data_IF_758435193080
#
_entry.id   IF_758435193080
#
_cell.length_a   1.000
_cell.length_b   1.000
_cell.length_c   1.000
_cell.angle_alpha   90.00
_cell.angle_beta   90.00
_cell.angle_gamma   90.00
#
_symmetry.space_group_name_H-M   'P 1'
#
loop_
_entity.id
_entity.type
_entity.pdbx_description
1 polymer ?
#
# COMPACT_ATOMS: atom_id res chain seq x y z
N UNK A 1 46.52 24.49 23.79
CA UNK A 1 45.63 23.98 22.48
C UNK A 1 45.06 23.21 23.30
N UNK A 2 44.22 23.40 24.24
CA UNK A 2 43.70 22.88 24.81
C UNK A 2 42.71 21.21 24.99
N UNK A 3 42.84 20.29 25.91
CA UNK A 3 42.56 18.68 24.97
C UNK A 3 40.76 19.42 24.86
N UNK A 4 39.75 20.31 25.84
CA UNK A 4 38.73 20.90 25.50
C UNK A 4 38.45 21.02 24.22
N UNK A 5 39.90 21.90 23.60
CA UNK A 5 39.43 22.29 22.29
C UNK A 5 39.28 20.95 21.23
N UNK A 6 40.05 20.24 21.36
CA UNK A 6 40.09 18.98 20.79
C UNK A 6 38.53 17.56 21.00
N UNK A 7 38.40 18.01 22.19
CA UNK A 7 37.32 17.44 22.62
C UNK A 7 35.78 17.92 21.49
N UNK A 8 35.55 19.30 21.97
CA UNK A 8 34.79 19.79 21.08
C UNK A 8 34.51 19.66 19.83
N UNK A 9 35.94 19.55 18.79
CA UNK A 9 36.35 19.50 17.37
C UNK A 9 35.76 17.79 16.96
N UNK A 10 35.80 17.26 18.19
CA UNK A 10 35.15 15.45 17.62
C UNK A 10 34.10 15.35 17.85
N UNK A 11 33.38 16.12 18.84
CA UNK A 11 31.86 16.36 18.84
C UNK A 11 31.18 16.72 17.41
N UNK A 12 31.61 18.20 17.47
CA UNK A 12 30.84 18.67 16.13
C UNK A 12 31.09 18.02 15.12
N UNK A 13 32.82 17.24 14.69
CA UNK A 13 32.72 15.94 13.74
C UNK A 13 31.48 14.92 13.69
N UNK A 14 31.52 14.37 14.75
CA UNK A 14 30.44 13.42 15.04
C UNK A 14 28.73 13.61 14.71
N UNK A 15 28.75 15.02 15.39
CA UNK A 15 27.29 15.20 14.91
C UNK A 15 27.51 15.75 13.21
N UNK A 16 27.85 16.41 13.00
CA UNK A 16 27.98 16.58 11.50
C UNK A 16 27.82 14.90 10.39
N UNK A 17 28.46 13.57 11.24
CA UNK A 17 28.43 12.71 10.58
C UNK A 17 26.61 12.02 10.91
N UNK A 18 26.32 12.24 11.96
CA UNK A 18 25.05 11.83 12.10
C UNK A 18 24.05 12.58 11.14
N UNK A 19 23.62 13.68 11.18
CA UNK A 19 23.35 14.53 10.50
C UNK A 19 23.37 13.98 8.75
N UNK A 20 24.49 13.38 8.32
CA UNK A 20 24.53 13.24 7.11
C UNK A 20 23.70 11.68 7.18
N UNK A 21 24.08 10.41 7.55
CA UNK A 21 23.83 9.59 8.37
C UNK A 21 21.85 9.97 8.07
N UNK A 22 21.33 10.69 8.72
CA UNK A 22 19.91 11.17 9.35
C UNK A 22 19.53 11.90 7.85
N UNK A 23 20.45 12.05 6.71
CA UNK A 23 20.14 12.77 5.54
C UNK A 23 19.91 12.04 4.35
N UNK A 24 21.29 10.77 4.18
CA UNK A 24 20.80 9.63 4.11
C UNK A 24 19.73 8.13 3.92
N UNK A 25 18.99 8.43 5.21
CA UNK A 25 18.26 7.48 5.80
C UNK A 25 16.70 8.43 5.22
N UNK A 26 16.56 9.74 5.18
CA UNK A 26 15.34 10.18 4.90
C UNK A 26 15.37 10.30 2.99
N UNK A 27 16.84 10.32 2.63
CA UNK A 27 16.45 10.08 1.36
C UNK A 27 15.93 8.94 0.85
N UNK A 28 16.36 7.67 1.42
CA UNK A 28 15.99 6.22 1.27
C UNK A 28 14.75 5.64 1.54
N UNK A 29 13.95 6.75 2.38
CA UNK A 29 12.43 6.57 2.68
C UNK A 29 11.57 7.42 1.81
N UNK A 30 11.90 8.56 0.94
CA UNK A 30 11.77 9.23 0.04
C UNK A 30 11.76 7.97 -0.98
N UNK A 31 12.52 7.70 -1.69
CA UNK A 31 12.72 6.81 -2.51
C UNK A 31 12.12 5.12 -2.86
N UNK A 32 12.03 5.00 -1.29
CA UNK A 32 11.19 3.38 -1.04
C UNK A 32 9.85 3.93 -1.20
N UNK A 33 8.96 5.27 -0.35
CA UNK A 33 7.64 5.74 -0.66
C UNK A 33 7.61 6.02 -2.29
N UNK A 34 8.21 6.49 -2.99
CA UNK A 34 7.95 6.23 -4.31
C UNK A 34 7.82 4.88 -5.45
N UNK A 35 8.87 4.13 -4.66
CA UNK A 35 8.64 2.68 -5.54
C UNK A 35 6.88 2.01 -4.86
N UNK A 36 6.83 2.21 -3.26
CA UNK A 36 5.50 1.61 -2.98
C UNK A 36 4.35 2.32 -3.55
N UNK A 37 4.69 3.94 -4.25
CA UNK A 37 3.43 4.43 -5.33
C UNK A 37 3.33 4.00 -6.26
N UNK A 38 4.05 3.30 -6.75
CA UNK A 38 4.03 2.32 -8.45
C UNK A 38 3.89 1.03 -8.36
N UNK A 39 3.84 0.63 -7.21
CA UNK A 39 3.38 -0.72 -7.09
C UNK A 39 1.47 -0.73 -6.40
N UNK A 40 1.31 0.17 -5.86
CA UNK A 40 -0.62 0.65 -5.50
C UNK A 40 -0.38 0.96 -6.88
N UNK A 41 -0.01 1.93 -7.49
CA UNK A 41 -0.95 2.18 -8.35
C UNK A 41 -0.91 0.79 -10.21
N UNK A 42 -0.23 -0.01 -9.80
CA UNK A 42 -0.71 -1.55 -10.92
C UNK A 42 -1.08 -2.62 -10.08
N UNK A 43 -1.53 -2.28 -8.56
CA UNK A 43 -2.35 -3.50 -8.23
C UNK A 43 -3.53 -3.42 -8.50
N UNK A 44 -3.60 -5.01 -9.14
CA UNK A 44 -5.38 -5.13 -9.80
C UNK A 44 -5.70 -6.52 -8.97
N UNK A 45 -6.90 -6.65 -8.90
CA UNK A 45 -7.54 -7.93 -8.37
C UNK A 45 -8.21 -8.68 -9.07
N UNK A 46 -8.17 -10.15 -9.13
CA UNK A 46 -8.91 -11.06 -9.89
C UNK A 46 -10.71 -11.34 -9.53
N UNK A 47 -11.24 -11.72 -10.32
CA UNK A 47 -12.71 -11.44 -9.89
C UNK A 47 -13.33 -12.53 -8.26
N UNK A 48 -12.40 -13.46 -8.35
CA UNK A 48 -12.30 -14.31 -7.14
C UNK A 48 -11.74 -13.31 -5.90
N UNK A 49 -10.59 -12.77 -6.14
CA UNK A 49 -10.28 -11.72 -4.86
C UNK A 49 -11.35 -10.30 -4.66
N UNK A 50 -12.14 -10.34 -5.50
CA UNK A 50 -13.14 -9.02 -5.61
C UNK A 50 -14.23 -9.88 -4.72
N UNK A 51 -14.62 -11.13 -4.94
CA UNK A 51 -15.54 -11.73 -4.38
C UNK A 51 -15.44 -11.99 -3.22
N UNK A 52 -14.54 -12.42 -2.77
CA UNK A 52 -13.65 -13.13 -1.38
C UNK A 52 -13.64 -11.93 -0.16
N UNK A 53 -12.80 -10.91 -1.00
CA UNK A 53 -12.48 -10.40 0.13
C UNK A 53 -14.20 -8.49 0.81
N UNK A 54 -14.67 -8.62 -0.64
CA UNK A 54 -15.86 -7.68 -0.25
C UNK A 54 -17.06 -8.66 0.30
N UNK A 55 -16.53 -10.17 0.14
CA UNK A 55 -17.90 -10.92 0.61
C UNK A 55 -19.39 -10.79 -0.05
N UNK A 56 -18.88 -10.58 -1.55
CA UNK A 56 -20.01 -10.04 -2.87
C UNK A 56 -20.32 -11.48 -3.52
N UNK A 57 -21.53 -11.70 -3.81
CA UNK A 57 -21.97 -12.28 -5.31
C UNK A 57 -21.37 -12.12 -6.47
N UNK A 58 -21.16 -13.53 -7.15
CA UNK A 58 -20.85 -12.98 -8.96
C UNK A 58 -21.71 -12.48 -9.68
N UNK A 59 -23.07 -12.61 -8.89
CA UNK A 59 -24.42 -11.34 -9.63
C UNK A 59 -24.13 -9.85 -9.04
N UNK A 60 -23.74 -9.59 -8.04
CA UNK A 60 -23.46 -8.71 -7.90
C UNK A 60 -22.33 -8.08 -8.59
N UNK A 61 -21.20 -8.56 -8.42
CA UNK A 61 -19.92 -7.99 -9.42
C UNK A 61 -20.48 -7.94 -11.11
N UNK A 62 -21.04 -8.64 -11.44
CA UNK A 62 -21.95 -8.50 -12.86
C UNK A 62 -22.44 -7.48 -13.04
N UNK A 63 -23.55 -7.35 -11.99
CA UNK A 63 -24.39 -5.60 -11.39
C UNK A 63 -23.10 -4.99 -12.00
N UNK A 64 -22.24 -4.62 -11.21
CA UNK A 64 -21.51 -3.51 -11.07
C UNK A 64 -20.59 -3.22 -12.17
N UNK A 65 -19.90 -4.33 -13.17
CA UNK A 65 -19.39 -4.05 -14.50
C UNK A 65 -20.32 -3.30 -15.46
N UNK A 66 -21.84 -4.68 -15.51
CA UNK A 66 -22.77 -4.20 -16.54
C UNK A 66 -23.27 -2.22 -15.96
N UNK A 67 -23.40 -1.74 -14.98
CA UNK A 67 -23.85 -0.32 -14.77
C UNK A 67 -22.16 0.33 -14.71
N UNK A 68 -21.22 -0.15 -15.00
CA UNK A 68 -19.83 0.99 -14.99
C UNK A 68 -19.51 1.31 -13.57
N UNK A 69 -20.03 0.87 -12.28
CA UNK A 69 -19.74 1.30 -11.41
C UNK A 69 -18.80 0.94 -10.91
N UNK A 70 -17.70 -0.12 -11.20
CA UNK A 70 -16.38 -0.29 -11.10
C UNK A 70 -15.30 -0.53 -12.34
N UNK A 71 -14.06 0.43 -12.41
CA UNK A 71 -13.32 -0.05 -13.77
C UNK A 71 -12.75 -1.61 -13.38
N UNK A 72 -13.13 -2.36 -14.37
CA UNK A 72 -12.40 -3.33 -15.16
C UNK A 72 -11.81 -3.79 -16.45
N UNK A 73 -10.54 -4.32 -16.67
CA UNK A 73 -10.13 -4.84 -17.76
C UNK A 73 -9.90 -6.35 -18.07
N UNK A 74 -10.51 -7.00 -19.20
CA UNK A 74 -10.34 -8.26 -19.56
C UNK A 74 -8.84 -8.53 -19.91
N UNK A 75 -8.13 -9.68 -19.30
CA UNK A 75 -7.14 -10.16 -19.51
C UNK A 75 -7.05 -11.46 -20.49
N UNK A 76 -8.25 -11.98 -20.03
CA UNK A 76 -8.21 -13.10 -20.79
C UNK A 76 -10.11 -13.60 -20.76
N UNK A 77 -10.53 -14.26 -21.99
CA UNK A 77 -12.28 -14.17 -22.27
C UNK A 77 -12.42 -14.79 -20.89
N UNK A 78 -11.91 -15.36 -19.72
CA UNK A 78 -12.35 -15.83 -18.66
C UNK A 78 -11.83 -14.96 -17.19
N UNK A 79 -10.91 -13.88 -17.38
CA UNK A 79 -10.20 -13.47 -16.65
C UNK A 79 -10.15 -11.45 -16.55
N UNK A 80 -10.61 -11.31 -15.55
CA UNK A 80 -11.01 -9.85 -15.66
C UNK A 80 -9.87 -9.69 -14.76
N UNK A 81 -9.72 -8.46 -14.61
CA UNK A 81 -8.67 -7.44 -13.67
C UNK A 81 -9.34 -6.62 -13.48
N UNK A 82 -9.43 -6.05 -12.07
CA UNK A 82 -9.61 -4.64 -11.34
C UNK A 82 -8.75 -4.16 -11.01
N UNK A 83 -8.40 -2.77 -11.12
CA UNK A 83 -7.78 -1.60 -10.75
C UNK A 83 -8.22 -1.25 -9.14
N UNK A 84 -6.96 -1.96 -8.33
CA UNK A 84 -7.52 -1.81 -6.92
C UNK A 84 -8.03 -0.46 -6.28
N UNK A 85 -6.86 0.98 -7.07
CA UNK A 85 -7.46 2.39 -6.36
C UNK A 85 -8.73 2.55 -7.17
N UNK A 86 -9.29 2.17 -8.52
CA UNK A 86 -10.86 2.16 -9.20
C UNK A 86 -12.05 1.58 -8.38
N UNK A 87 -11.46 0.59 -7.84
CA UNK A 87 -11.90 -0.23 -6.87
C UNK A 87 -12.76 0.50 -5.82
N UNK A 88 -11.68 0.81 -5.16
CA UNK A 88 -11.70 1.70 -3.88
C UNK A 88 -12.25 2.68 -3.61
N UNK A 89 -12.26 3.75 -4.88
CA UNK A 89 -12.96 5.05 -4.94
C UNK A 89 -14.43 4.92 -5.74
N UNK A 90 -14.70 3.81 -5.73
CA UNK A 90 -16.20 2.76 -6.54
C UNK A 90 -16.42 2.70 -5.20
N UNK A 91 -16.12 2.14 -4.19
CA UNK A 91 -16.49 1.69 -2.62
C UNK A 91 -16.98 2.94 -1.73
N UNK A 92 -15.58 4.07 -1.77
CA UNK A 92 -15.79 4.71 -0.80
C UNK A 92 -16.72 5.80 -1.18
N UNK A 93 -17.25 5.99 -2.39
CA UNK A 93 -18.08 6.62 -3.24
C UNK A 93 -19.15 6.57 -3.26
N UNK A 94 -19.73 5.14 -2.87
CA UNK A 94 -20.78 4.60 -2.98
C UNK A 94 -21.44 4.30 -4.19
N UNK A 95 -20.66 4.47 -5.00
CA UNK A 95 -20.98 3.83 -6.68
C UNK A 95 -20.78 2.19 -7.15
N UNK A 96 -20.28 1.57 -5.92
CA UNK A 96 -20.33 0.42 -5.74
C UNK A 96 -20.76 -0.12 -4.56
N UNK A 97 -22.17 -0.71 -4.70
CA UNK A 97 -23.25 -0.60 -3.52
C UNK A 97 -23.69 -2.40 -3.42
N UNK A 98 -24.58 -2.60 -2.33
CA UNK A 98 -25.57 -3.99 -2.49
C UNK A 98 -26.18 -3.77 -1.48
N UNK A 99 -27.41 -4.97 -1.12
CA UNK A 99 -27.79 -4.88 -0.01
C UNK A 99 -26.86 -5.66 1.05
N UNK A 100 -27.04 -5.66 2.16
CA UNK A 100 -25.78 -5.68 2.70
C UNK A 100 -24.90 -5.44 3.19
N UNK A 101 -24.32 -4.83 2.12
CA UNK A 101 -22.66 -4.04 2.29
C UNK A 101 -22.52 -3.34 2.97
N UNK A 102 -21.51 -3.12 4.19
CA UNK A 102 -21.37 -2.52 4.93
C UNK A 102 -19.66 -1.71 4.42
N UNK A 103 -20.14 -0.29 3.46
CA UNK A 103 -18.83 0.11 3.32
C UNK A 103 -17.62 -0.03 4.23
N UNK A 104 -17.78 0.56 5.49
CA UNK A 104 -16.49 0.51 5.87
C UNK A 104 -15.81 -0.57 6.23
N UNK A 105 -16.31 -1.63 6.34
CA UNK A 105 -15.53 -2.70 6.58
C UNK A 105 -15.34 -3.69 5.69
N UNK A 106 -16.04 -3.01 4.16
CA UNK A 106 -15.38 -3.46 3.09
C UNK A 106 -13.78 -2.64 2.50
N UNK A 107 -13.68 -1.01 3.00
CA UNK A 107 -12.38 -0.50 2.68
C UNK A 107 -11.30 -1.16 3.91
N UNK A 108 -12.02 -1.72 4.86
CA UNK A 108 -10.92 -2.05 6.11
C UNK A 108 -10.35 -3.35 5.19
N UNK A 109 -11.45 -4.76 4.41
CA UNK A 109 -10.61 -5.70 4.31
C UNK A 109 -9.90 -5.24 3.10
N UNK A 110 -10.67 -4.56 2.28
CA UNK A 110 -9.25 -3.64 0.96
C UNK A 110 -7.97 -3.38 1.50
N UNK A 111 -8.28 -2.22 2.15
CA UNK A 111 -6.57 -2.21 3.24
C UNK A 111 -5.75 -2.99 3.83
N UNK A 112 -6.52 -4.18 4.40
CA UNK A 112 -5.48 -5.14 4.54
C UNK A 112 -5.61 -6.48 3.72
N UNK A 113 -6.07 -6.43 2.20
CA UNK A 113 -5.51 -6.72 1.24
C UNK A 113 -3.72 -6.29 1.09
N UNK A 114 -4.39 -4.62 0.67
CA UNK A 114 -2.96 -3.98 0.39
C UNK A 114 -2.09 -3.83 1.06
N UNK A 115 -2.49 -4.35 2.37
CA UNK A 115 -0.83 -3.72 3.32
C UNK A 115 -0.48 -5.87 3.33
N UNK A 116 -1.34 -6.53 3.04
CA UNK A 116 -0.77 -8.17 2.93
C UNK A 116 -0.24 -8.35 1.91
N UNK A 117 -0.45 -7.86 0.46
CA UNK A 117 0.27 -7.80 -0.61
C UNK A 117 1.07 -7.13 -0.66
N UNK A 118 1.86 -6.27 -0.11
CA UNK A 118 3.12 -5.13 0.28
C UNK A 118 3.90 -5.89 1.04
N UNK A 119 3.28 -6.73 2.21
CA UNK A 119 4.26 -7.15 3.12
C UNK A 119 4.85 -8.59 2.49
N UNK A 120 4.02 -9.23 1.61
CA UNK A 120 4.72 -9.87 0.85
C UNK A 120 5.51 -9.86 -0.10
N UNK A 121 5.55 -8.38 -0.52
CA UNK A 121 6.30 -8.78 -2.11
C UNK A 121 7.80 -7.88 -0.77
N UNK A 122 7.57 -7.26 0.45
CA UNK A 122 8.73 -7.08 1.30
C UNK A 122 9.73 -8.50 1.84
N UNK A 123 8.87 -9.48 1.19
CA UNK A 123 9.46 -11.01 2.69
C UNK A 123 9.00 -10.80 3.79
N UNK A 124 9.47 -11.86 4.50
CA UNK A 124 9.25 -11.94 5.78
C UNK A 124 10.55 -11.48 6.10
N UNK A 125 10.68 -9.94 6.37
CA UNK A 125 11.93 -9.39 6.80
C UNK A 125 11.11 -9.30 8.19
N UNK A 126 12.21 -9.89 8.86
CA UNK A 126 11.80 -10.21 10.02
C UNK A 126 12.30 -8.48 10.78
N UNK A 127 11.70 -7.28 10.93
CA UNK A 127 11.36 -6.08 11.80
C UNK A 127 12.61 -6.20 12.66
N UNK A 128 14.12 -6.43 12.44
CA UNK A 128 15.50 -6.56 13.60
C UNK A 128 15.20 -4.98 13.80
N UNK A 129 14.40 -4.17 14.47
CA UNK A 129 14.09 -2.99 14.85
C UNK A 129 13.34 -3.16 16.74
N UNK A 130 13.31 -4.35 16.59
CA UNK A 130 12.73 -4.59 18.40
C UNK A 130 13.83 -5.33 18.91
N UNK A 131 14.82 -4.71 19.35
CA UNK A 131 15.43 -5.01 20.73
C UNK A 131 17.12 -4.33 19.85
N UNK A 132 17.19 -3.61 20.82
CA UNK A 132 18.60 -2.06 21.05
C UNK A 132 17.95 -1.20 21.92
#
# INVERSE_FOLDING_TARGET
MTEEDNLQKTVIAELRSLRNDMERIAGFIVEMRRDYSVLEDKMELSSSDVIRLLGISRASLARWRDTNAIPFRYISCNHVAYPFKGLYVAIKSGRASFKGFRRVEALQRLNAYKDGVLKGYMGDGQTLFEEL
#
